data_IF_016046628826
#
_entry.id   IF_016046628826
#
_cell.length_a   1.000
_cell.length_b   1.000
_cell.length_c   1.000
_cell.angle_alpha   90.00
_cell.angle_beta   90.00
_cell.angle_gamma   90.00
#
_symmetry.space_group_name_H-M   'P 1'
#
loop_
_entity.id
_entity.type
_entity.pdbx_description
1 polymer ?
#
# COMPACT_ATOMS: atom_id res chain seq x y z
N UNK A 1 7.17 5.43 24.59
CA UNK A 1 5.87 4.67 25.31
C UNK A 1 5.69 3.27 24.48
N UNK A 2 4.99 2.40 25.27
CA UNK A 2 5.37 0.98 24.37
C UNK A 2 4.14 1.13 23.39
N UNK A 3 2.63 2.12 23.67
CA UNK A 3 1.51 2.24 22.30
C UNK A 3 2.62 2.90 20.85
N UNK A 4 3.69 3.64 21.16
CA UNK A 4 4.45 3.98 19.83
C UNK A 4 5.03 3.03 18.97
N UNK A 5 5.69 2.04 20.16
CA UNK A 5 6.14 0.86 19.14
C UNK A 5 5.69 -0.21 18.74
N UNK A 6 6.19 -0.54 17.28
CA UNK A 6 5.82 -1.53 16.14
C UNK A 6 6.11 -2.90 16.67
N UNK A 7 5.47 -3.96 16.31
CA UNK A 7 6.04 -5.09 16.67
C UNK A 7 6.91 -5.58 15.50
N UNK A 8 8.37 -6.14 15.45
CA UNK A 8 9.15 -6.63 14.48
C UNK A 8 8.78 -8.16 14.40
N UNK A 9 8.35 -8.89 13.73
CA UNK A 9 8.63 -10.43 13.50
C UNK A 9 9.91 -10.89 12.76
N UNK A 10 10.54 -11.54 13.51
CA UNK A 10 11.75 -12.21 12.72
C UNK A 10 11.51 -13.90 12.33
N UNK A 11 11.63 -13.96 11.08
CA UNK A 11 11.50 -15.39 10.45
C UNK A 11 12.76 -16.04 10.11
N UNK A 12 13.20 -17.70 10.20
CA UNK A 12 14.44 -17.79 9.89
C UNK A 12 14.43 -17.73 8.11
N UNK A 13 15.60 -17.99 7.74
CA UNK A 13 16.11 -18.15 6.31
C UNK A 13 14.88 -18.71 5.34
N UNK A 14 14.67 -20.00 5.88
CA UNK A 14 14.28 -20.95 4.75
C UNK A 14 12.58 -20.92 4.88
N UNK A 15 12.18 -19.82 6.12
CA UNK A 15 10.95 -19.65 6.05
C UNK A 15 10.21 -18.35 5.42
N UNK A 16 11.28 -17.58 5.16
CA UNK A 16 11.56 -16.51 4.26
C UNK A 16 11.65 -16.70 2.79
N UNK A 17 12.48 -17.45 2.35
CA UNK A 17 12.68 -18.53 1.39
C UNK A 17 11.17 -18.97 0.56
N UNK A 18 10.35 -19.40 1.54
CA UNK A 18 8.99 -20.30 1.18
C UNK A 18 8.18 -19.06 1.38
N UNK A 19 8.19 -17.81 2.10
CA UNK A 19 7.07 -16.78 1.61
C UNK A 19 7.48 -16.17 0.39
N UNK A 20 8.70 -15.82 0.40
CA UNK A 20 8.84 -15.11 -1.38
C UNK A 20 8.38 -15.94 -2.19
N UNK A 21 8.62 -17.49 -2.11
CA UNK A 21 7.97 -18.01 -3.58
C UNK A 21 5.90 -18.27 -3.46
N UNK A 22 5.42 -17.89 -2.21
CA UNK A 22 4.18 -18.45 -1.98
C UNK A 22 3.92 -16.39 -2.36
N UNK A 23 5.00 -15.48 -2.77
CA UNK A 23 4.34 -14.30 -2.69
C UNK A 23 4.49 -13.99 -4.08
N UNK A 24 5.55 -14.40 -4.80
CA UNK A 24 5.71 -14.44 -6.57
C UNK A 24 4.29 -15.03 -6.97
N UNK A 25 4.35 -15.84 -6.72
CA UNK A 25 3.37 -17.21 -6.96
C UNK A 25 1.40 -16.21 -6.89
N UNK A 26 1.01 -15.37 -5.93
CA UNK A 26 0.21 -15.10 -5.61
C UNK A 26 0.21 -13.56 -6.36
N UNK A 27 1.22 -12.94 -6.25
CA UNK A 27 1.34 -11.23 -7.17
C UNK A 27 1.07 -11.98 -8.58
N UNK A 28 1.90 -13.06 -9.36
CA UNK A 28 1.39 -13.06 -10.54
C UNK A 28 -0.10 -13.80 -11.02
N UNK A 29 -0.63 -14.48 -9.97
CA UNK A 29 -1.87 -14.84 -10.02
C UNK A 29 -2.73 -13.44 -9.49
N UNK A 30 -2.40 -12.59 -8.75
CA UNK A 30 -3.03 -11.69 -8.91
C UNK A 30 -3.29 -10.41 -9.76
N UNK A 31 -2.09 -10.32 -10.78
CA UNK A 31 -2.16 -9.64 -11.40
C UNK A 31 -2.74 -9.64 -12.64
N UNK A 32 -2.33 -11.55 -13.16
CA UNK A 32 -3.24 -11.83 -13.86
C UNK A 32 -4.74 -11.97 -14.22
N UNK A 33 -5.04 -12.04 -12.61
CA UNK A 33 -6.74 -11.87 -12.51
C UNK A 33 -7.40 -10.82 -12.73
N UNK A 34 -6.55 -9.61 -11.97
CA UNK A 34 -6.67 -8.41 -12.33
C UNK A 34 -7.40 -8.46 -10.41
N UNK A 35 -7.39 -9.28 -9.68
CA UNK A 35 -8.02 -8.96 -8.21
C UNK A 35 -7.81 -8.07 -7.72
N UNK A 36 -6.34 -7.19 -7.45
CA UNK A 36 -6.37 -5.98 -6.81
C UNK A 36 -6.88 -5.11 -7.61
N UNK A 37 -7.29 -3.74 -6.89
CA UNK A 37 -7.66 -2.82 -7.26
C UNK A 37 -6.56 -1.64 -8.03
N UNK A 38 -7.10 -0.84 -9.08
CA UNK A 38 -5.81 -0.03 -9.64
C UNK A 38 -5.73 1.25 -8.84
N UNK A 39 -6.93 0.96 -7.60
CA UNK A 39 -6.55 1.91 -6.53
C UNK A 39 -4.89 1.70 -5.56
N UNK A 40 -4.91 0.27 -5.34
CA UNK A 40 -4.15 -0.47 -4.78
C UNK A 40 -2.89 0.01 -5.32
N UNK A 41 -1.77 0.84 -4.62
CA UNK A 41 -0.20 0.74 -4.80
C UNK A 41 0.42 0.14 -3.67
N UNK A 42 0.14 0.20 -2.31
CA UNK A 42 0.82 -0.48 -1.38
C UNK A 42 1.43 -2.41 -1.64
N UNK A 43 2.05 -2.66 -1.57
CA UNK A 43 2.81 -4.13 -1.57
C UNK A 43 2.65 -4.67 -3.02
N UNK A 44 2.92 -3.53 -4.40
CA UNK A 44 2.80 -4.29 -5.50
C UNK A 44 3.50 -3.67 -6.37
N UNK A 45 4.24 -4.87 -7.19
CA UNK A 45 5.11 -4.20 -7.83
C UNK A 45 4.40 -3.57 -8.95
N UNK A 46 6.25 -2.74 -9.35
CA UNK A 46 5.88 -1.55 -10.25
C UNK A 46 5.13 -0.24 -10.00
N UNK A 47 4.52 -0.06 -8.51
CA UNK A 47 3.84 0.82 -8.22
C UNK A 47 4.42 1.58 -6.63
N UNK A 48 4.47 2.89 -6.91
CA UNK A 48 4.79 3.25 -5.72
C UNK A 48 4.59 4.50 -5.22
N UNK A 49 4.82 4.99 -3.70
CA UNK A 49 4.42 5.90 -3.02
C UNK A 49 4.19 7.36 -3.80
N UNK A 50 5.56 7.34 -4.81
CA UNK A 50 5.59 8.64 -5.75
C UNK A 50 4.63 8.39 -6.64
N UNK A 51 3.92 7.47 -7.24
CA UNK A 51 2.96 7.24 -7.89
C UNK A 51 1.37 7.98 -7.47
N UNK A 52 1.13 7.43 -6.20
CA UNK A 52 0.05 7.50 -5.31
C UNK A 52 0.08 9.25 -5.11
N UNK A 53 1.14 9.93 -4.64
CA UNK A 53 1.32 11.17 -4.37
C UNK A 53 1.22 12.13 -5.76
N UNK A 54 1.59 11.69 -6.86
CA UNK A 54 1.69 12.21 -7.58
C UNK A 54 0.07 12.39 -8.54
N UNK A 55 -0.48 11.37 -8.07
CA UNK A 55 -2.27 11.70 -8.55
C UNK A 55 -2.85 12.29 -7.65
N UNK A 56 -2.47 11.88 -6.84
CA UNK A 56 -3.03 12.88 -5.17
C UNK A 56 -3.20 14.56 -5.47
N UNK A 57 -1.95 14.99 -5.98
CA UNK A 57 -1.34 16.14 -6.34
C UNK A 57 -2.00 16.72 -7.49
N UNK A 58 -1.93 16.03 -8.43
CA UNK A 58 -2.61 16.00 -9.58
C UNK A 58 -4.06 16.36 -9.59
N UNK A 59 -4.83 15.88 -8.82
CA UNK A 59 -6.28 16.06 -8.49
C UNK A 59 -6.31 17.48 -7.60
N UNK A 60 -5.55 17.31 -6.52
CA UNK A 60 -5.52 18.47 -5.68
C UNK A 60 -5.67 19.78 -6.58
N UNK A 61 -4.49 20.25 -8.05
CA UNK A 61 -4.23 21.13 -8.65
C UNK A 61 -4.92 21.42 -9.45
N UNK A 62 -5.96 20.04 -9.90
CA UNK A 62 -7.23 20.33 -11.01
C UNK A 62 -8.39 20.81 -10.24
N UNK A 63 -8.43 20.27 -8.68
CA UNK A 63 -9.67 20.77 -8.23
C UNK A 63 -9.56 22.23 -7.72
N UNK A 64 -8.22 23.22 -7.28
CA UNK A 64 -8.12 23.97 -7.09
C UNK A 64 -7.80 25.13 -8.34
N UNK A 65 -7.48 24.45 -8.95
CA UNK A 65 -7.41 25.66 -10.58
C UNK A 65 -9.13 25.94 -10.83
N UNK A 66 -10.10 25.31 -10.61
CA UNK A 66 -11.71 25.81 -11.08
C UNK A 66 -12.48 25.82 -9.25
N UNK A 67 -11.33 26.34 -8.91
CA UNK A 67 -12.03 27.30 -7.00
C UNK A 67 -13.02 26.59 -6.57
N UNK A 68 -13.07 24.91 -6.79
CA UNK A 68 -13.23 24.05 -5.84
C UNK A 68 -12.48 24.01 -4.63
N UNK A 69 -13.48 23.19 -3.71
CA UNK A 69 -12.94 22.62 -2.44
C UNK A 69 -12.64 21.00 -2.69
N UNK A 70 -11.79 20.47 -2.04
CA UNK A 70 -11.15 19.01 -1.87
C UNK A 70 -11.40 19.15 -0.61
N UNK A 71 -12.45 17.75 -0.37
CA UNK A 71 -11.95 17.18 1.03
C UNK A 71 -11.66 15.88 0.88
N UNK A 72 -10.43 15.59 1.39
CA UNK A 72 -9.61 14.42 1.70
C UNK A 72 -9.52 13.86 3.24
N UNK A 73 -9.57 12.58 3.26
CA UNK A 73 -9.62 11.71 4.47
C UNK A 73 -8.63 10.76 4.78
N UNK A 74 -7.72 10.76 5.51
CA UNK A 74 -6.82 9.64 5.62
C UNK A 74 -6.93 8.80 6.52
N UNK A 75 -6.50 7.43 6.33
CA UNK A 75 -7.41 6.19 7.51
C UNK A 75 -6.12 5.40 7.35
N UNK A 76 -5.51 5.29 8.94
CA UNK A 76 -4.39 4.84 9.51
C UNK A 76 -4.70 3.77 10.60
N UNK A 77 -4.96 2.63 10.25
CA UNK A 77 -4.61 1.70 11.50
C UNK A 77 -4.04 1.46 12.27
N UNK A 78 -4.35 1.66 13.63
CA UNK A 78 -3.21 1.62 14.42
C UNK A 78 -2.59 -0.25 14.45
N UNK A 79 -1.45 -0.74 14.39
CA UNK A 79 -1.12 -2.07 14.42
C UNK A 79 -2.19 -2.94 13.63
N UNK A 80 -1.92 -2.59 12.44
CA UNK A 80 -2.72 -2.71 11.55
C UNK A 80 -2.97 -4.78 11.28
N UNK A 81 -1.59 -5.21 11.85
CA UNK A 81 -0.82 -6.44 11.53
C UNK A 81 -0.72 -7.11 12.79
N UNK A 82 -1.01 -6.33 13.80
CA UNK A 82 -1.03 -6.78 15.10
C UNK A 82 -2.12 -7.38 15.93
N UNK A 83 -3.09 -6.37 15.57
CA UNK A 83 -4.57 -6.26 16.08
C UNK A 83 -5.49 -7.28 15.56
#
# INVERSE_FOLDING_TARGET
MPSNYRGITLINTMGKIFSLILRNRLNKWCENENVLSDSQYGFREGRSTADAIFILHSVIQKVLSKKSKLWCAFVDYQRAFDS
#
